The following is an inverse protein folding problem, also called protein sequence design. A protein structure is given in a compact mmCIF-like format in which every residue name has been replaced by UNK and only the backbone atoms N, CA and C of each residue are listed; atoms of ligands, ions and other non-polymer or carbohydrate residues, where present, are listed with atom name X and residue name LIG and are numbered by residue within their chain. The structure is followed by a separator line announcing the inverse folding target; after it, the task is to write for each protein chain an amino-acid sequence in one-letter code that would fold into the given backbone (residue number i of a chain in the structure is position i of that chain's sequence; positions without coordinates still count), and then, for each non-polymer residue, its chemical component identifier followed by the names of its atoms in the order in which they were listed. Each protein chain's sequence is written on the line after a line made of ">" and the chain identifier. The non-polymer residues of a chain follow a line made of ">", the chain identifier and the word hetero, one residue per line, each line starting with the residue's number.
data_IF_181072151235
#
_entry.id   IF_181072151235
#
_cell.length_a   1.000
_cell.length_b   1.000
_cell.length_c   1.000
_cell.angle_alpha   90.00
_cell.angle_beta   90.00
_cell.angle_gamma   90.00
#
_symmetry.space_group_name_H-M   'P 1'
#
loop_
_entity.id
_entity.type
_entity.pdbx_description
1 polymer ?
#
# COMPACT_ATOMS: atom_id res chain seq x y z
N UNK A 1 2.19 0.80 7.27
CA UNK A 1 2.81 1.89 6.05
C UNK A 1 3.07 2.87 6.27
N UNK A 2 2.53 4.50 6.81
CA UNK A 2 2.26 4.96 7.61
C UNK A 2 3.45 5.45 8.47
N UNK A 3 3.59 4.38 9.40
CA UNK A 3 5.19 4.67 10.36
C UNK A 3 6.32 4.29 9.88
N UNK A 4 6.18 3.55 8.42
CA UNK A 4 7.63 2.79 8.16
C UNK A 4 7.86 4.21 7.06
N UNK A 5 7.27 4.07 6.42
CA UNK A 5 7.70 6.23 5.67
C UNK A 5 7.96 7.03 6.60
N UNK A 6 7.22 7.61 7.85
CA UNK A 6 8.15 8.36 8.96
C UNK A 6 9.56 7.94 9.13
N UNK A 7 9.31 6.50 9.47
CA UNK A 7 11.28 5.87 10.29
C UNK A 7 12.06 5.97 8.80
N UNK A 8 11.32 5.63 7.58
CA UNK A 8 12.60 6.05 6.09
C UNK A 8 12.43 7.36 6.05
N UNK A 9 12.17 8.26 6.81
CA UNK A 9 12.96 9.55 6.52
C UNK A 9 14.25 9.90 7.57
N UNK A 10 14.15 9.07 8.47
CA UNK A 10 15.26 9.58 9.60
C UNK A 10 16.13 8.38 9.05
N UNK A 11 16.12 7.40 8.52
CA UNK A 11 17.21 6.60 7.81
C UNK A 11 18.18 7.20 7.27
N UNK A 12 19.87 6.77 7.85
CA UNK A 12 21.26 7.69 7.63
C UNK A 12 21.75 6.65 7.71
N UNK A 13 21.94 5.21 7.89
CA UNK A 13 22.62 4.21 7.90
C UNK A 13 22.47 2.61 7.06
N UNK A 14 22.93 2.38 6.52
CA UNK A 14 22.41 1.00 6.06
C UNK A 14 21.88 -0.09 6.83
N UNK A 15 22.54 -0.25 7.80
CA UNK A 15 21.56 -0.94 9.12
C UNK A 15 20.35 -0.20 9.29
N UNK A 16 19.93 0.66 9.55
CA UNK A 16 18.66 1.06 9.92
C UNK A 16 17.68 0.93 8.67
N UNK A 17 18.24 0.97 7.36
CA UNK A 17 17.43 0.76 5.80
C UNK A 17 17.14 -0.83 5.69
N UNK A 18 17.97 -2.18 6.21
CA UNK A 18 17.92 -3.13 6.21
C UNK A 18 16.52 -3.83 7.49
N UNK A 19 17.17 -3.00 8.70
CA UNK A 19 15.86 -3.23 9.65
C UNK A 19 14.46 -2.89 9.15
N UNK A 20 14.25 -1.73 8.81
CA UNK A 20 13.10 -0.81 8.29
C UNK A 20 12.39 -1.91 7.08
N UNK A 21 13.59 -2.56 5.72
CA UNK A 21 13.48 -3.35 4.88
C UNK A 21 12.48 -4.19 5.42
N UNK A 22 13.19 -5.21 6.53
CA UNK A 22 12.94 -6.21 7.23
C UNK A 22 11.30 -6.11 7.59
N UNK A 23 10.77 -5.04 8.45
CA UNK A 23 9.55 -4.32 8.93
C UNK A 23 8.56 -4.17 7.94
N UNK A 24 9.06 -3.41 6.88
CA UNK A 24 8.10 -3.13 5.71
C UNK A 24 8.14 -4.71 5.05
N UNK A 25 8.63 -5.58 5.04
CA UNK A 25 8.71 -6.97 4.05
C UNK A 25 7.54 -7.67 4.54
N UNK A 26 7.44 -7.85 6.24
CA UNK A 26 6.31 -8.51 6.65
C UNK A 26 4.91 -8.12 6.48
N UNK A 27 4.86 -6.48 6.76
CA UNK A 27 3.72 -5.72 6.24
C UNK A 27 3.16 -6.33 5.04
N UNK A 28 4.29 -6.19 3.86
CA UNK A 28 3.38 -6.48 2.58
C UNK A 28 2.76 -7.72 2.56
N UNK A 29 3.37 -9.16 2.90
CA UNK A 29 2.77 -10.33 3.19
C UNK A 29 1.11 -10.42 3.81
N UNK A 30 1.22 -9.14 5.18
CA UNK A 30 0.53 -9.37 5.76
C UNK A 30 -1.07 -8.68 5.30
N UNK A 31 -0.70 -7.29 4.23
CA UNK A 31 -1.74 -6.67 3.33
C UNK A 31 -1.92 -7.55 2.76
N UNK A 32 -1.34 -8.20 1.61
CA UNK A 32 -1.74 -9.24 0.15
C UNK A 32 -2.70 -9.91 0.85
N UNK A 33 -2.43 -10.95 2.10
CA UNK A 33 -3.21 -12.02 2.38
C UNK A 33 -4.44 -11.50 3.08
N UNK A 34 -4.74 -10.17 4.17
CA UNK A 34 -5.65 -9.49 4.27
C UNK A 34 -6.89 -8.89 3.74
N UNK A 35 -6.33 -7.95 2.15
CA UNK A 35 -6.96 -7.91 1.02
C UNK A 35 -7.79 -8.96 0.39
N UNK A 36 -6.90 -9.81 -0.19
CA UNK A 36 -7.36 -11.01 -0.73
C UNK A 36 -9.17 -11.55 -0.18
N UNK A 37 -8.91 -11.95 1.44
CA UNK A 37 -9.61 -12.39 2.25
C UNK A 37 -10.99 -11.29 2.39
N UNK A 38 -10.59 -9.93 2.60
CA UNK A 38 -11.27 -8.90 2.43
C UNK A 38 -12.47 -8.83 1.53
N UNK A 39 -11.51 -8.93 0.49
CA UNK A 39 -12.52 -8.43 -1.22
C UNK A 39 -13.38 -10.05 -1.31
N UNK A 40 -12.79 -10.88 -0.74
CA UNK A 40 -13.85 -12.75 -0.93
C UNK A 40 -14.92 -12.40 0.18
N UNK A 41 -14.70 -11.99 1.11
CA UNK A 41 -15.90 -11.90 2.28
C UNK A 41 -17.14 -10.50 1.46
N UNK A 42 -16.17 -9.52 0.94
CA UNK A 42 -18.09 -9.11 0.47
C UNK A 42 -18.17 -9.23 -1.00
N UNK A 43 -17.76 -10.19 -1.76
CA UNK A 43 -17.67 -10.62 -3.30
C UNK A 43 -19.21 -11.55 -2.99
N UNK A 44 -20.16 -10.96 -3.64
CA UNK A 44 -21.41 -11.90 -4.20
C UNK A 44 -20.91 -13.16 -4.74
N UNK A 45 -21.59 -14.21 -4.55
CA UNK A 45 -21.95 -15.28 -5.44
C UNK A 45 -22.00 -15.16 -7.15
N UNK A 46 -20.90 -16.35 -7.67
CA UNK A 46 -20.62 -15.85 -8.90
C UNK A 46 -20.13 -14.41 -10.09
N UNK A 47 -19.75 -13.47 -9.05
CA UNK A 47 -19.17 -12.55 -9.85
C UNK A 47 -17.78 -12.31 -9.15
N UNK A 48 -16.83 -13.53 -8.70
CA UNK A 48 -15.41 -13.39 -7.86
C UNK A 48 -14.83 -13.28 -8.78
N UNK A 49 -14.91 -13.49 -10.57
CA UNK A 49 -13.74 -13.49 -11.24
C UNK A 49 -13.77 -11.64 -11.65
N UNK A 50 -14.99 -11.34 -11.66
CA UNK A 50 -14.87 -9.90 -12.09
C UNK A 50 -14.40 -8.89 -10.91
N UNK A 51 -14.76 -9.03 -9.52
CA UNK A 51 -13.98 -8.57 -8.32
C UNK A 51 -12.49 -8.63 -8.26
N UNK A 52 -12.12 -9.64 -8.81
CA UNK A 52 -10.62 -10.00 -8.53
C UNK A 52 -9.88 -9.63 -9.68
N UNK A 53 -10.87 -9.67 -10.60
CA UNK A 53 -10.62 -9.07 -12.39
C UNK A 53 -9.72 -7.79 -12.03
N UNK A 54 -10.79 -6.47 -11.17
CA UNK A 54 -10.92 -5.39 -11.44
C UNK A 54 -9.71 -5.13 -10.00
N UNK A 55 -9.62 -6.14 -8.79
CA UNK A 55 -8.66 -5.74 -7.81
C UNK A 55 -7.43 -6.13 -8.34
N UNK A 56 -6.88 -7.07 -9.71
CA UNK A 56 -5.50 -7.14 -9.78
C UNK A 56 -5.60 -6.19 -11.02
N UNK A 57 -6.22 -5.45 -11.68
CA UNK A 57 -6.29 -4.37 -12.34
C UNK A 57 -5.58 -2.88 -11.57
N UNK A 58 -6.20 -2.67 -10.72
CA UNK A 58 -6.17 -1.78 -9.55
C UNK A 58 -4.59 -1.99 -9.08
N UNK A 59 -4.39 -2.85 -8.46
CA UNK A 59 -2.79 -3.74 -7.92
C UNK A 59 -1.77 -3.42 -9.11
N UNK A 60 -2.06 -3.62 -10.61
CA UNK A 60 -1.13 -3.65 -11.31
C UNK A 60 -1.12 -1.96 -11.71
N UNK A 61 -1.94 -1.00 -12.01
CA UNK A 61 -1.99 0.36 -12.29
C UNK A 61 -1.44 1.14 -10.72
N UNK A 62 -1.62 0.63 -9.61
CA UNK A 62 -0.67 1.25 -8.59
C UNK A 62 0.46 1.27 -8.97
N UNK A 63 0.88 -0.56 -9.41
CA UNK A 63 2.57 -0.59 -9.37
C UNK A 63 3.27 -0.04 -10.30
N UNK A 64 2.40 0.60 -11.44
CA UNK A 64 3.15 1.59 -12.18
C UNK A 64 2.69 2.86 -11.48
N UNK A 65 1.88 3.59 -11.07
CA UNK A 65 2.08 4.86 -10.61
C UNK A 65 2.72 5.33 -9.67
N UNK A 66 3.20 4.35 -8.46
CA UNK A 66 4.19 4.19 -7.30
C UNK A 66 5.10 4.75 -8.02
N UNK A 67 6.25 4.17 -8.33
CA UNK A 67 7.28 4.79 -9.13
C UNK A 67 7.67 5.91 -10.26
N UNK A 68 6.21 6.16 -10.71
CA UNK A 68 5.63 7.19 -11.34
C UNK A 68 5.56 8.80 -10.49
N UNK A 69 5.21 8.57 -9.71
CA UNK A 69 5.14 9.57 -8.33
C UNK A 69 6.31 9.52 -7.64
N UNK A 70 6.45 8.48 -7.19
CA UNK A 70 7.98 8.67 -6.41
C UNK A 70 9.21 9.48 -7.31
N UNK A 71 9.26 8.87 -8.04
CA UNK A 71 10.59 8.90 -9.37
C UNK A 71 10.49 10.59 -9.64
N UNK A 72 8.77 11.32 -10.02
CA UNK A 72 8.79 12.63 -10.76
C UNK A 72 8.83 13.75 -9.75
N UNK A 73 8.42 13.06 -8.47
CA UNK A 73 8.32 14.03 -7.02
C UNK A 73 10.32 14.36 -6.75
N UNK A 74 11.02 12.96 -7.18
CA UNK A 74 11.90 13.15 -6.56
C UNK A 74 12.77 14.30 -7.49
N UNK A 75 12.77 13.99 -8.56
CA UNK A 75 13.04 14.73 -10.18
C UNK A 75 12.55 15.57 -9.66
N UNK A 76 11.61 16.44 -9.23
CA UNK A 76 11.29 17.63 -9.20
C UNK A 76 12.02 18.65 -8.02
N UNK A 77 12.08 17.66 -6.84
CA UNK A 77 12.51 18.24 -5.58
C UNK A 77 14.46 18.40 -5.36
N UNK A 78 15.23 17.82 -7.08
CA UNK A 78 16.13 18.30 -7.29
C UNK A 78 17.05 16.51 -6.89
N UNK A 79 16.23 16.18 -7.21
CA UNK A 79 17.16 14.18 -6.73
C UNK A 79 16.71 14.14 -5.41
N UNK A 80 16.21 15.09 -4.69
CA UNK A 80 16.10 14.26 -3.33
C UNK A 80 15.11 13.39 -2.49
N UNK A 81 15.47 12.55 -2.52
CA UNK A 81 14.75 10.76 -2.15
C UNK A 81 13.55 11.13 -0.95
N UNK A 82 14.36 11.43 -0.17
CA UNK A 82 13.18 11.82 1.04
C UNK A 82 12.13 12.75 0.97
N UNK A 83 12.06 13.81 -0.21
CA UNK A 83 11.01 14.34 -0.68
C UNK A 83 9.35 13.14 -1.49
N UNK A 84 10.10 12.09 -1.92
CA UNK A 84 9.65 11.10 -3.08
C UNK A 84 8.85 10.22 -1.54
N UNK A 85 9.67 9.69 -0.91
CA UNK A 85 9.11 9.16 0.19
C UNK A 85 8.01 9.36 1.17
N UNK A 86 8.08 10.77 1.21
CA UNK A 86 6.75 11.32 2.27
C UNK A 86 5.69 11.67 0.79
N UNK A 87 5.86 11.36 -0.30
CA UNK A 87 5.04 11.52 -1.15
C UNK A 87 3.66 10.16 -1.31
N UNK A 88 4.68 9.07 -1.33
CA UNK A 88 4.30 7.82 -1.29
C UNK A 88 3.73 8.22 0.00
N UNK A 89 4.18 8.49 1.36
CA UNK A 89 3.22 8.40 2.57
C UNK A 89 1.96 8.98 2.57
N UNK A 90 1.91 10.04 1.90
CA UNK A 90 0.30 10.70 2.04
C UNK A 90 -0.65 9.63 1.26
N UNK A 91 -0.21 8.64 0.09
CA UNK A 91 -1.19 7.65 -0.42
C UNK A 91 -1.73 6.66 0.53
N UNK A 92 -0.82 6.36 1.48
CA UNK A 92 -0.71 5.38 2.93
C UNK A 92 -2.03 6.32 3.53
N UNK A 93 -1.77 7.35 3.81
CA UNK A 93 -2.70 7.94 4.68
C UNK A 93 -4.18 8.70 3.99
N UNK A 94 -4.36 8.73 3.05
CA UNK A 94 -5.46 8.87 2.04
C UNK A 94 -5.87 7.64 2.00
N UNK A 95 -5.05 6.36 1.54
CA UNK A 95 -5.72 5.32 1.81
C UNK A 95 -6.47 4.27 2.89
N UNK A 96 -5.53 4.96 4.55
CA UNK A 96 -6.20 4.89 5.86
C UNK A 96 -7.50 5.52 5.89
N UNK A 97 -7.31 6.55 5.92
CA UNK A 97 -8.69 7.53 5.80
C UNK A 97 -9.62 6.26 4.95
N UNK A 98 -9.78 6.44 4.02
CA UNK A 98 -10.55 5.67 3.13
C UNK A 98 -11.08 4.50 3.51
N UNK A 99 -10.02 3.61 3.75
CA UNK A 99 -10.60 2.27 4.74
C UNK A 99 -11.05 2.63 6.02
N UNK A 100 -10.83 3.33 6.86
CA UNK A 100 -11.82 3.56 8.04
C UNK A 100 -12.68 4.07 7.89
N UNK A 101 -13.54 4.02 6.34
CA UNK A 101 -14.95 4.44 6.21
C UNK A 101 -15.86 2.89 5.73
N UNK A 102 -14.86 2.49 5.51
CA UNK A 102 -15.37 0.84 4.80
C UNK A 102 -15.59 -0.09 6.06
N UNK A 103 -17.35 0.10 6.07
CA UNK A 103 -17.88 -1.38 6.94
C UNK A 103 -17.17 -2.68 6.73
N UNK A 104 -16.47 -3.29 7.88
CA UNK A 104 -16.04 -4.82 7.12
C UNK A 104 -17.72 -5.47 6.85
N UNK A 105 -18.02 -5.73 5.93
CA UNK A 105 -19.04 -7.31 5.55
C UNK A 105 -18.95 -7.94 7.17
N UNK A 106 -20.07 -8.07 7.21
CA UNK A 106 -19.83 -9.09 8.41
C UNK A 106 -19.80 -10.60 7.91
N UNK A 107 -19.16 -11.98 8.94
CA UNK A 107 -19.08 -13.02 8.25
C UNK A 107 -20.14 -13.48 7.48
N UNK A 108 -20.00 -13.36 5.78
CA UNK A 108 -20.60 -14.37 4.97
C UNK A 108 -21.04 -15.36 5.88
N UNK A 109 -22.38 -15.48 5.81
CA UNK A 109 -22.95 -16.67 6.28
C UNK A 109 -22.61 -18.10 6.12
N UNK A 110 -21.32 -18.67 6.48
CA UNK A 110 -21.26 -20.21 6.19
C UNK A 110 -22.52 -21.08 6.15
#
# INVERSE_FOLDING_TARGET
>A
WTAIVVAAYFVETQAQFWALAIVAGTGLGAVQAASRTFLASLCPEGMEAELFGFYSLCGKSAAIMGPLVFGGISHAAGGNQRAGILAIGSFFLIGFVLLSRVKAGGPARA
#
